data_IF_923603756580
#
_entry.id   IF_923603756580
#
_cell.length_a   1.000
_cell.length_b   1.000
_cell.length_c   1.000
_cell.angle_alpha   90.00
_cell.angle_beta   90.00
_cell.angle_gamma   90.00
#
_symmetry.space_group_name_H-M   'P 1'
#
loop_
_entity.id
_entity.type
_entity.pdbx_description
1 polymer ?
#
# COMPACT_ATOMS: atom_id res chain seq x y z
N UNK A 1 -19.00 -13.52 -3.50
CA UNK A 1 -18.87 -13.62 -2.36
C UNK A 1 -18.41 -12.67 -1.55
N UNK A 2 -18.42 -11.66 -0.94
CA UNK A 2 -17.94 -11.42 0.43
C UNK A 2 -17.11 -12.51 0.92
N UNK A 3 -15.82 -11.66 1.25
CA UNK A 3 -14.83 -12.39 2.06
C UNK A 3 -14.83 -12.48 3.55
N UNK A 4 -15.39 -13.88 4.02
CA UNK A 4 -15.78 -14.27 5.61
C UNK A 4 -14.50 -13.68 6.37
N UNK A 5 -14.90 -12.78 7.76
CA UNK A 5 -13.55 -12.63 8.55
C UNK A 5 -12.87 -13.50 9.11
N UNK A 6 -13.10 -14.38 9.39
CA UNK A 6 -12.36 -15.56 9.28
C UNK A 6 -11.17 -15.97 8.34
N UNK A 7 -11.60 -15.51 7.04
CA UNK A 7 -10.68 -15.52 5.50
C UNK A 7 -9.88 -14.18 5.89
N UNK A 8 -10.40 -13.37 6.29
CA UNK A 8 -9.79 -12.22 6.29
C UNK A 8 -8.88 -12.23 7.08
N UNK A 9 -9.03 -12.24 8.35
CA UNK A 9 -8.08 -13.20 9.68
C UNK A 9 -7.00 -13.67 9.17
N UNK A 10 -7.11 -14.60 8.48
CA UNK A 10 -6.28 -15.94 7.94
C UNK A 10 -5.41 -15.61 7.07
N UNK A 11 -5.86 -13.94 6.16
CA UNK A 11 -4.69 -13.89 5.21
C UNK A 11 -4.11 -12.31 5.76
N UNK A 12 -4.73 -11.95 6.66
CA UNK A 12 -3.72 -10.81 7.47
C UNK A 12 -2.65 -11.66 8.39
N UNK A 13 -2.96 -12.44 8.78
CA UNK A 13 -1.72 -13.44 9.29
C UNK A 13 -0.80 -13.76 8.33
N UNK A 14 -1.24 -14.43 7.45
CA UNK A 14 -0.22 -14.58 6.73
C UNK A 14 0.43 -13.52 5.90
N UNK A 15 0.24 -12.48 5.28
CA UNK A 15 0.75 -11.25 5.36
C UNK A 15 1.87 -10.85 6.27
N UNK A 16 0.99 -10.68 7.29
CA UNK A 16 2.39 -10.34 8.52
C UNK A 16 3.10 -11.16 8.40
N UNK A 17 3.51 -12.50 8.47
CA UNK A 17 4.88 -13.22 8.43
C UNK A 17 5.70 -13.56 6.88
N UNK A 18 5.22 -13.30 6.00
CA UNK A 18 5.67 -13.12 5.06
C UNK A 18 6.37 -11.49 4.42
N UNK A 19 5.89 -10.02 5.03
CA UNK A 19 6.59 -9.11 5.08
C UNK A 19 7.01 -8.78 7.04
N UNK A 20 7.21 -9.50 7.44
CA UNK A 20 8.02 -9.64 8.85
C UNK A 20 9.55 -9.49 8.83
N UNK A 21 10.24 -9.80 8.10
CA UNK A 21 11.45 -9.33 8.23
C UNK A 21 12.17 -8.20 6.87
N UNK A 22 11.33 -8.18 6.25
CA UNK A 22 11.16 -6.73 4.83
C UNK A 22 11.71 -5.53 5.32
N UNK A 23 13.00 -4.85 4.62
CA UNK A 23 13.34 -3.27 5.34
C UNK A 23 13.49 -2.98 4.02
N UNK A 24 13.49 -2.85 2.79
CA UNK A 24 13.71 -2.51 1.39
C UNK A 24 12.38 -1.65 0.86
N UNK A 25 12.60 -0.23 0.92
CA UNK A 25 11.71 0.38 -0.01
C UNK A 25 11.85 0.35 -1.25
N UNK A 26 12.63 0.37 -1.73
CA UNK A 26 12.77 0.17 -3.63
C UNK A 26 12.46 -0.92 -4.47
N UNK A 27 12.67 -2.12 -3.71
CA UNK A 27 12.42 -3.08 -4.61
C UNK A 27 10.94 -3.87 -4.40
N UNK A 28 10.12 -3.59 -3.46
CA UNK A 28 9.09 -4.21 -3.03
C UNK A 28 7.69 -3.45 -2.32
N UNK A 29 7.64 -2.10 -2.71
CA UNK A 29 6.95 -1.03 -1.91
C UNK A 29 5.77 -1.71 -2.86
N UNK A 30 5.69 -1.81 -3.79
CA UNK A 30 4.55 -2.04 -4.62
C UNK A 30 4.02 -3.72 -4.51
N UNK A 31 4.73 -5.06 -4.67
CA UNK A 31 4.09 -5.70 -4.28
C UNK A 31 3.52 -5.83 -2.49
N UNK A 32 4.43 -5.13 -1.74
CA UNK A 32 3.61 -4.84 -0.50
C UNK A 32 2.35 -4.72 -0.03
N UNK A 33 1.92 -3.52 -0.84
CA UNK A 33 0.79 -2.87 -0.99
C UNK A 33 -0.38 -3.85 -1.96
N UNK A 34 0.32 -4.88 -3.08
CA UNK A 34 -0.53 -5.57 -3.31
C UNK A 34 -0.98 -6.68 -2.61
N UNK A 35 0.17 -6.98 -1.33
CA UNK A 35 -0.72 -7.91 -0.46
C UNK A 35 -1.38 -7.53 0.52
N UNK A 36 -1.11 -6.08 0.77
CA UNK A 36 -2.27 -6.07 1.57
C UNK A 36 -3.40 -5.45 1.06
N UNK A 37 -3.66 -4.70 -0.23
CA UNK A 37 -5.15 -5.47 -0.44
C UNK A 37 -5.15 -6.81 -0.55
N UNK A 38 -4.81 -7.45 -0.92
CA UNK A 38 -4.97 -8.90 -1.16
C UNK A 38 -5.70 -9.72 -0.01
N UNK A 39 -5.56 -8.80 0.91
CA UNK A 39 -5.89 -9.40 2.47
C UNK A 39 -7.32 -9.61 2.32
N UNK A 40 -7.71 -8.32 1.82
CA UNK A 40 -9.30 -8.12 1.50
C UNK A 40 -10.00 -8.82 0.01
N UNK A 41 -9.36 -9.43 -0.63
CA UNK A 41 -9.93 -9.89 -1.81
C UNK A 41 -9.75 -8.68 -2.81
N UNK A 42 -9.00 -7.77 -2.30
CA UNK A 42 -8.56 -6.03 -3.47
C UNK A 42 -7.80 -6.76 -4.11
N UNK A 43 -7.95 -6.42 -5.68
CA UNK A 43 -6.38 -6.04 -6.57
C UNK A 43 -6.86 -4.55 -6.74
N UNK A 44 -5.20 -4.37 -6.33
CA UNK A 44 -4.84 -2.84 -6.55
C UNK A 44 -4.82 -2.30 -7.33
N UNK A 45 -5.29 -2.46 -8.74
CA UNK A 45 -5.30 -1.91 -9.95
C UNK A 45 -7.30 -1.94 -10.10
N UNK A 46 -7.58 -2.07 -9.36
CA UNK A 46 -8.94 -2.05 -9.48
C UNK A 46 -9.60 -0.36 -8.46
N UNK A 47 -8.78 -0.45 -7.43
CA UNK A 47 -9.01 0.81 -6.62
C UNK A 47 -8.27 2.05 -5.98
N UNK A 48 -6.78 1.82 -7.16
CA UNK A 48 -5.65 2.37 -6.55
C UNK A 48 -4.37 2.53 -7.58
N UNK A 49 -3.92 3.70 -7.81
CA UNK A 49 -3.17 4.27 -8.55
C UNK A 49 -1.20 4.37 -7.92
N UNK A 50 -0.52 3.79 -8.76
CA UNK A 50 1.35 4.28 -7.82
C UNK A 50 1.37 5.13 -8.59
N UNK A 51 2.22 5.95 -8.19
CA UNK A 51 3.03 6.96 -8.41
C UNK A 51 2.11 8.08 -9.14
N UNK A 52 1.19 8.24 -8.51
CA UNK A 52 -0.01 9.64 -8.70
C UNK A 52 0.99 11.19 -8.55
N UNK A 53 1.06 11.86 -9.94
CA UNK A 53 1.60 13.02 -9.74
C UNK A 53 0.80 13.96 -9.25
N UNK A 54 1.09 14.65 -8.46
CA UNK A 54 0.58 15.82 -8.02
C UNK A 54 0.92 17.81 -7.75
N UNK A 55 -0.09 18.47 -7.89
CA UNK A 55 0.60 19.70 -8.18
C UNK A 55 0.28 20.14 -6.91
N UNK A 56 1.45 20.41 -5.83
CA UNK A 56 1.47 20.89 -4.62
C UNK A 56 1.18 22.43 -4.16
N UNK A 57 0.22 22.89 -3.30
CA UNK A 57 -0.18 24.23 -3.44
C UNK A 57 1.44 25.38 -3.48
N UNK A 58 2.68 24.84 -3.03
CA UNK A 58 3.71 25.89 -3.22
C UNK A 58 4.09 25.83 -4.90
N UNK A 59 3.62 25.09 -5.99
CA UNK A 59 4.07 24.97 -7.14
C UNK A 59 4.56 23.92 -7.62
N UNK A 60 5.39 23.25 -6.46
CA UNK A 60 6.34 22.10 -6.90
C UNK A 60 5.52 20.89 -7.09
N UNK A 61 5.58 20.09 -8.02
CA UNK A 61 5.34 18.98 -8.13
C UNK A 61 5.96 17.93 -7.64
N UNK A 62 5.35 16.61 -6.54
CA UNK A 62 5.13 15.54 -6.44
C UNK A 62 4.54 14.50 -6.54
N UNK A 63 4.35 13.32 -5.91
CA UNK A 63 4.15 11.87 -6.10
C UNK A 63 3.61 11.63 -4.67
N UNK A 64 2.18 10.77 -4.99
CA UNK A 64 1.80 10.03 -4.32
C UNK A 64 2.43 8.54 -4.52
N UNK A 65 2.60 7.98 -3.26
CA UNK A 65 3.22 6.19 -3.38
C UNK A 65 1.77 5.48 -4.23
N UNK A 66 1.00 5.60 -3.30
CA UNK A 66 -0.37 5.26 -3.51
C UNK A 66 -1.61 5.90 -3.34
N UNK A 67 -2.32 6.19 -4.59
CA UNK A 67 -3.62 6.93 -4.11
C UNK A 67 -4.85 5.81 -4.38
N UNK A 68 -5.47 5.53 -3.78
CA UNK A 68 -7.32 5.39 -3.78
C UNK A 68 -8.20 6.60 -3.62
N UNK A 69 -8.43 6.83 -4.75
CA UNK A 69 -9.37 8.42 -4.75
C UNK A 69 -10.58 8.23 -3.51
N UNK A 70 -10.43 9.37 -2.50
CA UNK A 70 -11.74 9.54 -1.91
C UNK A 70 -11.61 8.37 -0.74
N UNK A 71 -10.55 7.67 -0.15
CA UNK A 71 -10.44 6.27 0.50
C UNK A 71 -9.31 6.71 1.34
N UNK A 72 -7.97 6.45 0.46
CA UNK A 72 -6.88 5.77 0.86
C UNK A 72 -5.80 7.06 0.38
N UNK A 73 -5.25 7.83 0.89
CA UNK A 73 -3.57 8.16 0.74
C UNK A 73 -2.66 7.52 1.06
N UNK A 74 -1.48 7.48 0.83
CA UNK A 74 -0.31 6.58 1.21
C UNK A 74 1.02 7.19 0.76
N UNK A 75 2.27 7.43 1.87
CA UNK A 75 3.19 7.44 2.20
C UNK A 75 3.85 6.45 2.07
N UNK A 76 5.12 5.86 1.12
CA UNK A 76 6.07 4.34 2.26
C UNK A 76 7.40 4.73 2.32
N UNK A 77 7.91 4.20 3.34
CA UNK A 77 8.80 4.64 3.39
C UNK A 77 9.60 3.35 4.02
N UNK A 78 11.32 3.12 3.88
CA UNK A 78 11.86 2.04 4.36
C UNK A 78 11.89 1.87 5.74
N UNK A 79 12.14 0.68 6.70
CA UNK A 79 12.13 0.64 8.03
C UNK A 79 12.85 1.34 8.18
N UNK A 80 12.00 2.16 9.53
CA UNK A 80 13.52 2.88 10.34
C UNK A 80 14.05 4.33 9.58
N UNK A 81 13.27 4.69 8.47
CA UNK A 81 13.37 5.91 7.86
C UNK A 81 12.13 7.23 8.55
N UNK A 82 12.51 8.13 8.35
CA UNK A 82 11.40 9.44 8.60
C UNK A 82 10.70 9.39 7.69
N UNK A 83 9.32 9.99 8.09
CA UNK A 83 7.88 10.46 6.92
C UNK A 83 8.39 11.83 6.74
N UNK A 84 9.06 12.60 7.30
CA UNK A 84 9.36 13.61 6.54
C UNK A 84 10.40 14.22 5.43
#
# INVERSE_FOLDING_TARGET
>A
MPLSWNEIRDRAFAFTREWADEISEDAEAKSFWDGFFNVFGITRRRVASFEEPVKKGDGHGGFIDLLWKGVLLVEHKSRGKDLE
#
